data_IF_682374510617
#
_entry.id   IF_682374510617
#
_cell.length_a   1.000
_cell.length_b   1.000
_cell.length_c   1.000
_cell.angle_alpha   90.00
_cell.angle_beta   90.00
_cell.angle_gamma   90.00
#
_symmetry.space_group_name_H-M   'P 1'
#
loop_
_entity.id
_entity.type
_entity.pdbx_description
1 polymer ?
#
# COMPACT_ATOMS: atom_id res chain seq x y z
N UNK A 1 4.69 34.55 45.22
CA UNK A 1 3.80 33.33 44.72
C UNK A 1 4.34 33.09 43.44
N UNK A 2 5.05 32.05 42.83
CA UNK A 2 4.71 31.40 41.91
C UNK A 2 3.92 31.20 41.17
N UNK A 3 3.44 31.32 39.81
CA UNK A 3 2.49 30.87 39.17
C UNK A 3 2.91 29.35 38.30
N UNK A 4 2.00 28.48 38.14
CA UNK A 4 1.90 27.32 37.44
C UNK A 4 2.43 27.27 35.75
N UNK A 5 1.71 28.67 35.76
CA UNK A 5 1.65 29.02 34.05
C UNK A 5 2.70 29.32 33.49
N UNK A 6 3.84 29.90 34.28
CA UNK A 6 4.69 30.75 34.18
C UNK A 6 6.13 29.59 34.28
N UNK A 7 6.13 28.24 34.72
CA UNK A 7 7.05 27.32 34.70
C UNK A 7 6.77 26.48 33.62
N UNK A 8 5.72 25.95 33.24
CA UNK A 8 5.27 25.61 31.81
C UNK A 8 5.61 26.20 30.80
N UNK A 9 6.00 27.60 30.43
CA UNK A 9 5.91 28.13 29.60
C UNK A 9 7.67 28.18 29.14
N UNK A 10 8.14 27.91 29.90
CA UNK A 10 9.72 27.85 29.91
C UNK A 10 10.58 26.72 29.24
N UNK A 11 9.58 25.61 29.34
CA UNK A 11 9.74 24.33 29.08
C UNK A 11 9.67 24.19 27.66
N UNK A 12 9.50 24.89 26.88
CA UNK A 12 8.28 24.44 25.42
C UNK A 12 9.51 25.61 24.69
N UNK A 13 10.79 25.97 25.24
CA UNK A 13 11.26 26.48 23.67
C UNK A 13 12.69 25.74 23.84
N UNK A 14 12.40 24.87 22.87
CA UNK A 14 13.93 23.89 22.77
C UNK A 14 13.98 22.68 22.44
N UNK A 15 12.56 21.96 22.07
CA UNK A 15 12.49 20.41 21.29
C UNK A 15 12.34 19.96 20.24
N UNK A 16 12.88 19.74 19.52
CA UNK A 16 12.90 19.22 17.98
C UNK A 16 10.90 17.90 18.21
N UNK A 17 10.31 18.22 18.41
CA UNK A 17 9.41 17.25 19.07
C UNK A 17 8.06 17.13 17.75
N UNK A 18 8.29 17.64 16.68
CA UNK A 18 7.29 17.72 15.20
C UNK A 18 8.62 16.29 14.71
N UNK A 19 10.00 16.01 14.94
CA UNK A 19 9.93 15.23 13.95
C UNK A 19 9.83 13.78 14.73
N UNK A 20 10.21 13.58 16.05
CA UNK A 20 10.00 12.30 16.57
C UNK A 20 8.19 12.09 16.83
N UNK A 21 7.26 12.65 16.87
CA UNK A 21 6.14 12.05 16.67
C UNK A 21 5.50 11.66 15.27
N UNK A 22 6.05 12.18 14.36
CA UNK A 22 5.69 12.16 12.63
C UNK A 22 6.86 10.17 12.59
N UNK A 23 7.55 9.76 12.96
CA UNK A 23 8.63 8.78 13.53
C UNK A 23 7.66 7.79 13.50
N UNK A 24 6.90 7.84 14.85
CA UNK A 24 6.38 6.50 15.77
C UNK A 24 4.65 6.67 14.98
N UNK A 25 4.35 7.82 13.91
CA UNK A 25 3.21 7.38 13.28
C UNK A 25 3.40 6.48 11.87
N UNK A 26 4.63 6.63 11.52
CA UNK A 26 4.76 5.76 10.53
C UNK A 26 4.90 4.43 10.65
N UNK A 27 4.81 3.84 11.80
CA UNK A 27 5.01 2.43 12.16
C UNK A 27 3.87 1.79 12.92
N UNK A 28 3.39 0.59 12.30
CA UNK A 28 2.50 -0.40 13.06
C UNK A 28 2.58 -1.64 13.11
N UNK A 29 2.13 -1.97 13.84
CA UNK A 29 2.27 -3.64 14.40
C UNK A 29 0.90 -4.32 14.26
N UNK A 30 -0.33 -3.61 13.42
CA UNK A 30 -1.02 -4.74 13.10
C UNK A 30 -1.51 -3.98 12.10
N UNK A 31 -2.03 -5.28 11.12
CA UNK A 31 -1.83 -5.39 9.59
C UNK A 31 -3.20 -4.90 9.34
N UNK A 32 -4.26 -4.77 9.79
CA UNK A 32 -5.73 -4.44 9.63
C UNK A 32 -5.43 -2.69 10.16
N UNK A 33 -4.65 -2.41 10.92
CA UNK A 33 -4.65 -1.00 11.32
C UNK A 33 -3.71 -0.14 10.48
N UNK A 34 -2.96 -1.27 9.71
CA UNK A 34 -2.27 -0.23 8.83
C UNK A 34 -2.89 -0.13 7.18
N UNK A 35 -3.60 -1.00 7.32
CA UNK A 35 -4.88 -1.10 5.89
C UNK A 35 -5.75 -0.32 6.27
N UNK A 36 -6.43 -0.16 7.50
CA UNK A 36 -7.44 1.02 7.94
C UNK A 36 -6.79 2.31 7.57
N UNK A 37 -5.77 2.78 8.13
CA UNK A 37 -5.22 4.27 8.21
C UNK A 37 -5.04 4.52 6.79
N UNK A 38 -3.97 3.80 6.11
CA UNK A 38 -3.74 4.62 4.82
C UNK A 38 -5.59 4.14 3.76
N UNK A 39 -6.95 3.80 4.11
CA UNK A 39 -7.47 3.94 3.57
C UNK A 39 -8.10 5.19 3.65
N UNK A 40 -8.20 5.39 4.85
CA UNK A 40 -9.08 6.05 5.93
C UNK A 40 -8.36 7.49 5.65
N UNK A 41 -7.00 7.87 4.74
CA UNK A 41 -6.10 8.64 4.93
C UNK A 41 -6.68 9.20 3.34
N UNK A 42 -6.55 8.15 2.10
CA UNK A 42 -7.48 8.26 0.92
C UNK A 42 -8.91 9.36 1.39
N UNK A 43 -9.51 8.35 1.78
CA UNK A 43 -11.15 8.90 2.06
C UNK A 43 -10.68 10.42 2.71
N UNK A 44 -9.72 10.85 3.47
CA UNK A 44 -10.31 12.02 4.00
C UNK A 44 -9.88 13.26 3.19
N UNK A 45 -8.96 12.59 2.43
CA UNK A 45 -8.27 13.63 1.19
C UNK A 45 -8.85 13.24 0.29
N UNK A 46 -10.19 12.76 -0.50
CA UNK A 46 -10.60 12.59 -1.48
C UNK A 46 -10.99 13.29 -2.39
N UNK A 47 -10.98 14.56 -2.36
CA UNK A 47 -11.98 16.00 -3.29
C UNK A 47 -10.45 16.85 -3.06
N UNK A 48 -9.58 16.38 -2.64
CA UNK A 48 -7.90 17.11 -2.90
C UNK A 48 -7.04 15.63 -4.14
N UNK A 49 -7.77 14.69 -4.14
CA UNK A 49 -6.92 13.89 -5.14
C UNK A 49 -7.91 13.70 -6.39
N UNK A 50 -6.39 14.19 -7.22
CA UNK A 50 -6.56 14.34 -8.74
C UNK A 50 -7.89 13.25 -9.42
N UNK A 51 -8.39 13.64 -10.41
CA UNK A 51 -9.00 12.40 -10.62
C UNK A 51 -8.09 11.84 -11.82
N UNK A 52 -7.24 11.47 -12.35
CA UNK A 52 -6.14 11.30 -13.19
C UNK A 52 -5.28 9.87 -12.07
N UNK A 53 -5.46 10.29 -10.57
CA UNK A 53 -4.59 9.53 -9.77
C UNK A 53 -5.63 8.09 -9.76
N UNK A 54 -4.72 6.70 -10.01
CA UNK A 54 -5.56 5.56 -10.50
C UNK A 54 -5.36 4.96 -9.14
N UNK A 55 -3.70 4.86 -8.46
CA UNK A 55 -3.61 4.47 -7.44
C UNK A 55 -2.53 5.29 -6.43
N UNK A 56 -2.65 4.99 -4.78
CA UNK A 56 -2.08 5.56 -3.91
C UNK A 56 -1.10 4.07 -3.28
N UNK A 57 0.15 4.49 -3.89
CA UNK A 57 1.73 3.59 -3.91
C UNK A 57 2.51 3.83 -2.34
N UNK A 58 2.11 3.30 -1.32
CA UNK A 58 3.01 3.14 -0.33
C UNK A 58 4.37 2.57 -0.29
N UNK A 59 5.24 2.71 -0.35
CA UNK A 59 6.55 2.38 0.67
C UNK A 59 6.73 1.79 1.83
N UNK A 60 6.80 0.33 1.88
CA UNK A 60 7.16 -0.09 3.67
C UNK A 60 8.35 -0.50 3.53
N UNK A 61 9.38 -0.24 4.49
CA UNK A 61 10.60 -1.81 4.91
C UNK A 61 9.77 -2.27 6.23
N UNK A 62 10.04 -3.36 6.74
CA UNK A 62 9.25 -3.98 7.41
C UNK A 62 8.05 -3.55 8.00
N UNK A 63 7.10 -2.90 8.96
CA UNK A 63 6.23 -2.39 9.59
C UNK A 63 6.62 -0.98 9.53
N UNK A 64 7.45 -0.34 8.87
CA UNK A 64 7.87 1.43 8.83
C UNK A 64 7.22 1.89 7.01
N UNK A 65 6.60 2.65 7.55
CA UNK A 65 6.71 3.18 6.11
C UNK A 65 7.60 4.83 5.98
N UNK A 66 8.15 3.67 4.65
CA UNK A 66 9.51 5.03 4.18
C UNK A 66 8.85 5.79 3.06
N UNK A 67 7.79 5.84 2.01
CA UNK A 67 7.62 6.64 1.02
C UNK A 67 5.98 6.51 0.65
N UNK A 68 5.26 7.48 -0.20
CA UNK A 68 4.14 7.84 -0.59
C UNK A 68 4.23 8.31 -1.95
N UNK A 69 3.67 7.16 -3.12
CA UNK A 69 3.41 8.31 -4.13
C UNK A 69 1.96 8.21 -5.11
N UNK A 70 1.72 8.71 -6.00
CA UNK A 70 0.48 9.12 -6.80
C UNK A 70 0.47 8.29 -8.02
N UNK A 71 0.30 7.52 -8.11
CA UNK A 71 0.33 7.15 -9.48
C UNK A 71 -1.02 7.56 -10.56
N UNK A 72 -0.23 8.22 -11.53
CA UNK A 72 -1.09 9.34 -12.38
C UNK A 72 -1.15 8.12 -13.66
N UNK A 73 0.21 7.82 -14.10
CA UNK A 73 0.85 7.43 -15.42
C UNK A 73 -0.08 6.23 -15.60
N UNK A 74 -0.35 5.41 -17.03
CA UNK A 74 -1.01 4.17 -16.57
C UNK A 74 -0.26 3.11 -16.46
N UNK A 75 1.46 3.13 -16.87
CA UNK A 75 2.19 2.49 -15.97
C UNK A 75 3.03 3.00 -14.94
N UNK A 76 3.52 2.16 -14.29
CA UNK A 76 4.28 2.18 -13.12
C UNK A 76 5.67 1.38 -12.89
N UNK A 77 6.80 1.58 -12.89
CA UNK A 77 7.97 0.70 -12.82
C UNK A 77 8.54 1.15 -11.49
N UNK A 78 8.62 -0.12 -10.48
CA UNK A 78 8.95 -0.31 -9.17
C UNK A 78 10.42 -1.14 -9.54
N UNK A 79 11.16 -0.19 -8.72
CA UNK A 79 12.64 -1.30 -9.00
C UNK A 79 13.82 -0.76 -7.95
N UNK A 80 14.54 -1.41 -8.15
CA UNK A 80 15.57 -1.39 -6.53
C UNK A 80 16.72 -0.15 -7.58
N UNK A 81 16.44 0.95 -8.12
CA UNK A 81 17.55 2.34 -8.35
C UNK A 81 17.42 3.24 -7.05
N UNK A 82 18.18 4.21 -6.85
CA UNK A 82 17.57 5.01 -6.23
C UNK A 82 17.42 6.70 -6.42
N UNK A 83 16.88 6.49 -7.65
CA UNK A 83 15.93 7.43 -8.22
C UNK A 83 14.63 8.15 -7.53
N UNK A 84 14.26 7.49 -6.21
CA UNK A 84 13.36 7.50 -5.54
C UNK A 84 11.70 7.74 -6.62
N UNK A 85 10.97 8.93 -6.65
CA UNK A 85 9.60 9.04 -7.44
C UNK A 85 9.56 9.73 -8.66
N UNK A 86 9.55 9.59 -9.93
CA UNK A 86 9.47 10.48 -10.92
C UNK A 86 8.72 10.64 -11.61
N UNK A 87 7.27 10.04 -11.12
CA UNK A 87 6.23 9.83 -11.61
C UNK A 87 5.60 8.58 -12.90
N UNK A 88 6.59 8.01 -13.06
CA UNK A 88 6.66 6.79 -13.98
C UNK A 88 7.41 5.59 -12.96
N UNK A 89 8.69 6.09 -12.28
CA UNK A 89 9.11 5.04 -11.73
C UNK A 89 8.98 5.22 -10.20
N UNK A 90 9.03 4.09 -9.28
CA UNK A 90 9.78 4.33 -7.93
C UNK A 90 10.87 3.50 -7.82
N UNK A 91 11.94 4.47 -7.63
CA UNK A 91 13.40 3.40 -7.13
C UNK A 91 13.08 3.05 -5.60
N UNK A 92 13.16 1.98 -5.18
CA UNK A 92 12.99 1.30 -3.87
C UNK A 92 14.19 1.97 -3.15
N UNK A 93 15.11 2.36 -3.51
CA UNK A 93 16.87 2.22 -2.79
C UNK A 93 16.66 4.15 -2.75
N UNK A 94 16.02 5.14 -3.13
CA UNK A 94 15.66 6.47 -3.18
C UNK A 94 15.47 7.01 -1.94
N UNK A 95 14.77 5.92 -1.42
CA UNK A 95 13.92 6.60 0.45
C UNK A 95 14.71 6.12 1.59
N UNK A 96 15.48 7.34 2.31
CA UNK A 96 15.90 7.26 3.18
C UNK A 96 14.99 5.84 4.43
N UNK A 97 15.59 5.54 5.62
CA UNK A 97 15.11 4.72 6.76
C UNK A 97 16.05 4.91 8.03
N UNK A 98 15.99 6.15 8.86
CA UNK A 98 16.79 5.77 9.80
C UNK A 98 16.86 4.34 10.74
N UNK A 99 15.75 3.75 10.66
CA UNK A 99 15.78 2.78 11.67
C UNK A 99 15.92 1.46 10.44
N UNK A 100 16.47 1.01 9.17
CA UNK A 100 16.55 0.63 8.47
C UNK A 100 17.86 -0.38 9.10
N UNK A 101 17.55 -2.12 9.27
CA UNK A 101 17.95 -2.75 9.15
C UNK A 101 19.11 -3.56 8.42
N UNK A 102 20.08 -4.30 8.86
CA UNK A 102 21.38 -4.86 7.87
C UNK A 102 20.48 -5.56 6.60
N UNK A 103 19.45 -6.82 7.05
CA UNK A 103 18.91 -7.57 6.91
C UNK A 103 18.32 -6.78 5.22
N UNK A 104 17.45 -5.96 5.55
CA UNK A 104 16.69 -5.02 4.78
C UNK A 104 17.61 -4.23 3.52
N UNK A 105 18.89 -3.66 4.25
CA UNK A 105 19.46 -3.30 3.28
C UNK A 105 20.36 -4.02 2.55
N UNK A 106 20.43 -5.41 2.62
CA UNK A 106 21.03 -6.09 1.88
C UNK A 106 19.96 -6.59 1.09
N UNK A 107 18.47 -7.29 1.03
CA UNK A 107 18.01 -8.23 0.95
C UNK A 107 17.63 -6.30 -0.77
N UNK A 108 17.65 -5.21 -0.25
CA UNK A 108 17.31 -4.10 -1.22
C UNK A 108 18.26 -4.13 -2.59
N UNK A 109 19.67 -4.44 -2.41
CA UNK A 109 20.72 -4.51 -3.35
C UNK A 109 19.80 -5.29 -4.39
N UNK A 110 19.37 -6.48 -3.97
CA UNK A 110 18.70 -7.37 -5.11
C UNK A 110 17.77 -7.22 -5.44
N UNK A 111 16.53 -6.32 -5.50
CA UNK A 111 15.26 -5.77 -6.45
C UNK A 111 15.73 -5.86 -7.94
N UNK A 112 17.07 -5.57 -8.15
CA UNK A 112 17.35 -5.06 -9.76
C UNK A 112 15.91 -4.30 -10.41
N UNK A 113 15.64 -5.23 -11.49
CA UNK A 113 14.64 -4.34 -12.36
C UNK A 113 13.11 -4.53 -11.71
N UNK A 114 12.53 -4.79 -10.55
CA UNK A 114 11.46 -4.93 -9.98
C UNK A 114 10.28 -5.28 -11.00
N UNK A 115 9.36 -4.76 -11.04
CA UNK A 115 8.06 -4.96 -11.62
C UNK A 115 7.50 -3.78 -12.16
N UNK A 116 6.73 -4.27 -13.23
CA UNK A 116 5.64 -3.02 -13.67
C UNK A 116 4.26 -3.62 -13.36
N UNK A 117 3.38 -2.24 -12.69
CA UNK A 117 2.05 -2.21 -12.56
C UNK A 117 1.47 -1.20 -13.81
N UNK A 118 0.70 -2.21 -14.35
CA UNK A 118 -0.23 -1.14 -15.25
C UNK A 118 -1.76 -0.99 -14.68
N UNK A 119 -2.32 -0.07 -15.02
CA UNK A 119 -4.00 0.12 -14.93
C UNK A 119 -4.45 -0.20 -16.37
N UNK A 120 -5.15 -0.77 -16.44
CA UNK A 120 -5.91 -1.35 -17.82
C UNK A 120 -7.73 0.04 -17.52
N UNK A 121 -7.93 -0.99 -19.05
CA UNK A 121 -9.38 0.38 -19.24
C UNK A 121 -10.38 -0.41 -18.56
N UNK A 122 -10.17 -1.62 -17.81
CA UNK A 122 -11.33 -2.15 -16.80
C UNK A 122 -11.64 -2.14 -15.74
N UNK A 123 -9.93 -1.10 -15.21
CA UNK A 123 -9.99 -0.74 -13.82
C UNK A 123 -8.53 -2.30 -13.23
N UNK A 124 -8.43 -3.02 -13.89
CA UNK A 124 -8.03 -4.58 -13.08
C UNK A 124 -6.39 -3.59 -13.34
N UNK A 125 -5.59 -4.09 -12.18
CA UNK A 125 -4.71 -3.87 -12.29
C UNK A 125 -3.17 -5.08 -12.33
N UNK A 126 -2.71 -4.82 -13.41
CA UNK A 126 -1.54 -5.54 -14.10
C UNK A 126 -0.68 -5.77 -13.13
N UNK A 127 0.14 -7.14 -13.01
CA UNK A 127 1.83 -6.89 -12.47
C UNK A 127 2.58 -7.91 -13.77
N UNK A 128 3.96 -7.24 -14.06
CA UNK A 128 4.06 -8.12 -14.96
C UNK A 128 6.15 -8.15 -14.10
N UNK A 129 6.62 -8.83 -13.40
CA UNK A 129 8.01 -8.88 -12.93
C UNK A 129 8.77 -9.11 -14.38
N UNK A 130 10.15 -8.30 -14.24
CA UNK A 130 11.15 -7.88 -14.77
C UNK A 130 12.64 -8.13 -14.10
N UNK A 131 12.43 -8.39 -12.46
CA UNK A 131 13.38 -8.59 -11.86
C UNK A 131 14.00 -10.40 -12.25
N UNK A 132 15.30 -10.43 -12.32
CA UNK A 132 15.49 -11.66 -11.96
C UNK A 132 15.68 -12.33 -10.70
N UNK A 133 15.21 -11.57 -9.58
CA UNK A 133 14.95 -11.90 -8.12
C UNK A 133 13.38 -12.26 -8.14
N UNK A 134 13.03 -12.69 -7.04
CA UNK A 134 11.61 -13.34 -6.74
C UNK A 134 10.60 -11.76 -6.40
N UNK A 135 9.68 -12.21 -7.20
CA UNK A 135 8.82 -10.62 -6.35
C UNK A 135 7.50 -11.87 -5.77
N UNK A 136 6.57 -11.36 -5.14
CA UNK A 136 5.62 -11.67 -4.31
C UNK A 136 4.52 -11.23 -4.20
N UNK A 137 2.98 -11.07 -4.55
CA UNK A 137 2.02 -10.62 -4.13
C UNK A 137 1.51 -11.56 -2.91
N UNK A 138 1.41 -10.35 -2.19
CA UNK A 138 0.31 -10.86 -0.82
C UNK A 138 -0.88 -10.44 -0.95
N UNK A 139 -1.81 -11.65 0.00
CA UNK A 139 -3.17 -11.50 -0.25
C UNK A 139 -3.38 -10.53 1.43
N UNK A 140 -4.33 -9.84 1.23
CA UNK A 140 -4.10 -8.75 2.91
C UNK A 140 -5.49 -9.58 3.54
N UNK A 141 -6.47 -10.53 3.08
CA UNK A 141 -7.12 -11.33 3.67
C UNK A 141 -7.50 -12.63 2.89
N UNK A 142 -7.45 -13.60 3.77
CA UNK A 142 -8.06 -15.43 3.43
C UNK A 142 -9.27 -15.49 2.74
N UNK A 143 -10.24 -14.82 3.30
CA UNK A 143 -11.28 -15.32 2.78
C UNK A 143 -12.13 -14.99 1.65
N UNK A 144 -11.99 -14.04 1.00
CA UNK A 144 -12.36 -13.10 -0.03
C UNK A 144 -11.27 -12.01 -0.74
N UNK A 145 -10.86 -12.15 -1.81
CA UNK A 145 -9.95 -11.57 -2.27
C UNK A 145 -9.99 -11.14 -3.84
N UNK A 146 -9.82 -9.97 -4.02
CA UNK A 146 -9.71 -9.46 -5.71
C UNK A 146 -8.81 -9.30 -6.46
N UNK A 147 -7.48 -10.64 -5.83
CA UNK A 147 -6.41 -11.02 -6.78
C UNK A 147 -6.75 -12.07 -7.44
N UNK A 148 -6.36 -12.23 -8.69
CA UNK A 148 -6.18 -13.01 -9.90
C UNK A 148 -5.43 -14.65 -9.73
N UNK A 149 -6.78 -15.56 -9.93
CA UNK A 149 -6.17 -16.69 -9.66
C UNK A 149 -5.31 -17.13 -9.78
N UNK A 150 -4.53 -16.87 -10.97
CA UNK A 150 -3.32 -17.59 -11.43
C UNK A 150 -2.14 -16.98 -10.34
N UNK A 151 -2.53 -16.38 -9.60
CA UNK A 151 -1.09 -15.60 -8.49
C UNK A 151 -1.93 -16.57 -7.92
N UNK A 152 -2.63 -16.66 -7.08
CA UNK A 152 -3.71 -17.75 -5.70
C UNK A 152 -2.38 -19.36 -6.14
N UNK A 153 -2.73 -19.45 -7.45
CA UNK A 153 -2.36 -20.65 -7.69
C UNK A 153 -0.64 -20.92 -7.61
N UNK A 154 -0.31 -19.37 -8.13
CA UNK A 154 1.03 -19.80 -7.43
C UNK A 154 1.73 -19.49 -6.16
N UNK A 155 0.88 -19.55 -5.13
CA UNK A 155 1.53 -18.72 -3.67
C UNK A 155 1.61 -17.64 -3.59
N UNK A 156 1.74 -16.60 -4.59
CA UNK A 156 1.89 -15.34 -4.68
C UNK A 156 3.43 -15.58 -5.44
N UNK A 157 4.04 -16.24 -5.76
CA UNK A 157 5.24 -16.00 -6.35
C UNK A 157 4.97 -15.72 -8.44
N UNK A 158 5.22 -14.24 -8.34
CA UNK A 158 5.30 -14.30 -10.13
C UNK A 158 6.18 -14.78 -10.43
N UNK A 159 6.31 -15.22 -12.16
CA UNK A 159 7.05 -16.03 -12.92
C UNK A 159 7.55 -14.51 -13.86
N UNK A 160 8.30 -14.87 -14.12
CA UNK A 160 9.65 -13.56 -14.97
C UNK A 160 8.69 -13.75 -16.26
N UNK A 161 8.61 -12.06 -16.40
CA UNK A 161 8.29 -12.28 -18.22
C UNK A 161 6.79 -12.34 -18.01
N UNK A 162 5.97 -12.40 -17.01
CA UNK A 162 4.44 -13.04 -17.46
C UNK A 162 3.70 -11.93 -16.51
N UNK A 163 2.94 -11.65 -17.78
CA UNK A 163 2.21 -10.31 -17.14
C UNK A 163 0.67 -10.82 -16.75
N UNK A 164 0.23 -11.24 -14.96
CA UNK A 164 -0.80 -11.36 -14.07
C UNK A 164 -1.85 -10.41 -13.79
N UNK A 165 -2.93 -10.44 -13.21
CA UNK A 165 -3.74 -9.55 -12.96
C UNK A 165 -3.88 -9.64 -11.08
N UNK A 166 -2.70 -8.46 -10.77
CA UNK A 166 -2.94 -8.35 -9.45
C UNK A 166 -3.82 -8.05 -9.08
N UNK A 167 -4.87 -7.25 -9.34
CA UNK A 167 -6.27 -6.77 -9.11
C UNK A 167 -7.12 -7.25 -9.91
N UNK A 168 -8.08 -7.91 -9.88
CA UNK A 168 -8.95 -8.26 -10.67
C UNK A 168 -10.63 -7.73 -9.98
N UNK A 169 -10.98 -6.45 -11.22
CA UNK A 169 -11.84 -5.77 -11.18
C UNK A 169 -13.43 -6.78 -11.21
N UNK A 170 -13.45 -7.37 -11.93
CA UNK A 170 -14.52 -8.24 -12.43
C UNK A 170 -14.95 -8.94 -10.76
N UNK A 171 -14.01 -9.90 -10.59
CA UNK A 171 -13.83 -10.47 -9.58
C UNK A 171 -14.42 -9.61 -8.09
N UNK A 172 -13.83 -8.11 -7.71
CA UNK A 172 -14.18 -7.25 -6.50
C UNK A 172 -15.27 -7.07 -6.97
N UNK A 173 -16.19 -6.43 -8.22
CA UNK A 173 -17.29 -5.96 -8.52
C UNK A 173 -17.94 -7.17 -8.17
N UNK A 174 -17.97 -8.41 -8.56
CA UNK A 174 -19.21 -9.96 -8.11
C UNK A 174 -19.00 -9.73 -6.38
N UNK A 175 -17.49 -9.69 -5.41
CA UNK A 175 -17.51 -9.25 -4.01
C UNK A 175 -18.45 -8.42 -3.49
N UNK A 176 -18.26 -7.60 -3.97
CA UNK A 176 -19.18 -5.92 -3.78
C UNK A 176 -20.87 -6.44 -3.95
N UNK A 177 -21.16 -6.84 -4.97
CA UNK A 177 -22.44 -7.05 -5.32
C UNK A 177 -22.94 -8.16 -4.01
N UNK A 178 -22.20 -9.12 -3.59
CA UNK A 178 -22.72 -10.23 -2.75
C UNK A 178 -22.57 -9.82 -1.09
N UNK A 179 -21.78 -9.07 -1.09
CA UNK A 179 -21.91 -8.26 0.39
C UNK A 179 -23.16 -7.59 0.54
N UNK A 180 -23.34 -6.45 -0.43
CA UNK A 180 -24.82 -5.68 -0.43
C UNK A 180 -25.74 -6.93 -0.49
N UNK A 181 -25.57 -7.75 -0.62
CA UNK A 181 -26.77 -8.94 -0.80
C UNK A 181 -27.20 -9.47 0.89
N UNK A 182 -26.17 -9.04 1.84
CA UNK A 182 -26.20 -9.68 3.34
C UNK A 182 -27.06 -8.95 3.80
N UNK A 183 -27.39 -9.38 4.64
CA UNK A 183 -28.21 -9.19 6.33
C UNK A 183 -27.93 -7.54 6.60
N UNK A 184 -26.28 -7.44 6.90
CA UNK A 184 -25.78 -6.88 7.85
C UNK A 184 -24.52 -6.90 6.51
N UNK A 185 -24.24 -5.78 5.56
CA UNK A 185 -23.43 -5.67 4.76
C UNK A 185 -22.19 -4.92 5.52
N UNK A 186 -20.71 -5.46 5.15
CA UNK A 186 -19.68 -4.81 5.72
C UNK A 186 -18.76 -3.77 5.08
N UNK A 187 -18.86 -3.14 4.91
CA UNK A 187 -17.33 -2.00 4.02
C UNK A 187 -16.30 -2.41 3.73
N UNK A 188 -15.80 -2.37 5.44
CA UNK A 188 -14.34 -2.56 5.83
C UNK A 188 -13.44 -3.34 5.44
N UNK A 189 -14.66 -4.96 4.93
CA UNK A 189 -13.94 -5.95 4.27
C UNK A 189 -13.69 -5.98 2.92
N UNK A 190 -14.71 -5.13 1.81
CA UNK A 190 -14.42 -4.97 0.65
C UNK A 190 -13.45 -3.47 0.41
N UNK A 191 -12.82 -2.59 1.68
CA UNK A 191 -12.18 -1.40 1.46
C UNK A 191 -10.99 -2.53 1.64
N UNK A 192 -10.74 -3.38 2.18
CA UNK A 192 -9.37 -4.64 2.48
C UNK A 192 -8.99 -4.69 1.39
N UNK A 193 -10.04 -5.33 0.72
CA UNK A 193 -9.67 -5.59 -1.21
C UNK A 193 -9.25 -4.41 -1.51
N UNK A 194 -9.61 -3.27 -1.72
CA UNK A 194 -8.93 -2.81 -2.84
C UNK A 194 -6.85 -2.25 -2.52
N UNK A 195 -6.86 -2.99 -1.45
CA UNK A 195 -5.37 -2.87 -1.18
C UNK A 195 -4.74 -4.18 -1.83
N UNK A 196 -3.48 -4.34 -2.76
CA UNK A 196 -2.59 -5.44 -2.78
C UNK A 196 -1.05 -4.69 -2.32
N UNK A 197 -0.38 -5.96 -2.00
CA UNK A 197 0.48 -6.27 -1.64
C UNK A 197 1.51 -6.39 -2.52
N UNK A 198 2.80 -5.94 -2.93
CA UNK A 198 4.11 -6.50 -3.46
C UNK A 198 5.15 -6.65 -3.03
N UNK A 199 5.91 -7.80 -2.49
CA UNK A 199 6.82 -7.86 -1.89
C UNK A 199 8.03 -8.71 -2.86
N UNK A 200 9.22 -8.20 -2.41
CA UNK A 200 10.53 -7.96 -3.32
C UNK A 200 11.18 -8.79 -2.67
N UNK A 201 12.09 -9.76 -3.47
CA UNK A 201 13.66 -10.45 -3.18
C UNK A 201 13.26 -12.00 -2.28
N UNK A 202 12.41 -11.61 -1.16
CA UNK A 202 12.40 -12.57 0.06
C UNK A 202 10.85 -12.48 0.50
N UNK A 203 10.38 -13.60 0.71
CA UNK A 203 9.36 -13.46 0.89
C UNK A 203 9.37 -13.87 2.73
N UNK A 204 8.13 -13.49 3.56
CA UNK A 204 7.90 -13.77 5.09
C UNK A 204 6.50 -14.12 5.07
N UNK A 205 6.28 -15.18 6.10
CA UNK A 205 4.60 -15.06 6.19
C UNK A 205 3.96 -14.20 7.21
N UNK A 206 5.16 -13.07 7.82
CA UNK A 206 3.96 -12.20 8.13
C UNK A 206 4.30 -10.91 7.00
N UNK A 207 3.29 -10.21 6.49
CA UNK A 207 3.43 -8.95 5.58
C UNK A 207 4.28 -7.92 6.30
N UNK A 208 4.25 -7.49 7.59
CA UNK A 208 4.83 -6.33 8.22
C UNK A 208 6.55 -7.02 8.71
N UNK A 209 6.98 -8.34 8.68
CA UNK A 209 8.31 -8.76 8.33
C UNK A 209 9.24 -8.70 6.93
N UNK A 210 8.75 -8.28 6.10
CA UNK A 210 8.96 -8.50 4.51
C UNK A 210 9.70 -6.89 4.79
N UNK A 211 11.39 -7.11 4.41
CA UNK A 211 11.94 -6.14 4.59
C UNK A 211 12.24 -5.16 3.58
N UNK A 212 11.06 -5.41 2.25
CA UNK A 212 10.64 -4.52 1.79
C UNK A 212 9.79 -4.62 0.74
N UNK A 213 8.94 -4.35 1.07
CA UNK A 213 7.56 -4.14 0.13
C UNK A 213 6.67 -2.86 -0.17
N UNK A 214 5.65 -3.02 -1.12
CA UNK A 214 4.89 -1.98 -1.55
C UNK A 214 3.37 -2.23 -1.41
N UNK A 215 2.63 -1.47 -1.08
CA UNK A 215 0.97 -1.37 -0.37
C UNK A 215 0.61 -0.33 -1.75
N UNK A 216 -0.36 -1.50 -2.94
CA UNK A 216 -0.64 -0.24 -3.46
C UNK A 216 -2.33 -0.20 -3.46
N UNK A 217 -2.93 1.20 -3.23
CA UNK A 217 -4.20 1.24 -3.05
C UNK A 217 -5.46 1.54 -4.31
N UNK A 218 -6.16 0.95 -4.76
CA UNK A 218 -6.79 0.78 -6.20
C UNK A 218 -7.88 1.74 -5.64
N UNK A 219 -7.78 3.16 -5.89
CA UNK A 219 -8.07 4.62 -6.42
C UNK A 219 -9.85 4.32 -6.96
N UNK A 220 -9.20 4.19 -8.23
CA UNK A 220 -11.06 3.56 -8.87
C UNK A 220 -11.85 2.38 -8.05
N UNK A 221 -11.33 1.13 -7.43
CA UNK A 221 -12.02 0.37 -6.73
C UNK A 221 -12.90 1.05 -5.42
N UNK A 222 -12.10 1.62 -5.16
CA UNK A 222 -12.52 2.80 -3.49
C UNK A 222 -13.95 3.84 -4.04
N UNK A 223 -13.51 4.54 -5.86
CA UNK A 223 -14.72 5.33 -5.62
C UNK A 223 -16.04 4.30 -6.42
N UNK A 224 -15.76 2.93 -7.02
CA UNK A 224 -16.85 2.05 -6.93
C UNK A 224 -17.43 1.79 -5.51
N UNK A 225 -16.69 2.09 -4.53
CA UNK A 225 -17.10 1.20 -3.39
C UNK A 225 -18.23 2.10 -2.86
N UNK A 226 -17.38 3.38 -2.76
CA UNK A 226 -17.68 5.03 -2.09
C UNK A 226 -19.11 5.05 -2.88
N UNK A 227 -19.66 5.05 -4.57
CA UNK A 227 -20.95 5.10 -4.91
C UNK A 227 -21.66 4.02 -4.45
N UNK A 228 -21.15 2.60 -4.41
CA UNK A 228 -22.17 2.04 -4.32
C UNK A 228 -22.26 1.18 -2.58
N UNK A 229 -21.73 1.83 -1.68
CA UNK A 229 -21.67 1.78 -0.29
C UNK A 229 -20.68 3.14 0.70
N UNK A 230 -21.82 3.91 0.94
CA UNK A 230 -21.11 5.62 1.06
C UNK A 230 -21.02 5.55 2.50
N UNK A 231 -19.52 6.06 3.23
CA UNK A 231 -18.93 6.02 4.15
C UNK A 231 -20.21 7.04 5.10
N UNK A 232 -20.77 6.21 6.02
CA UNK A 232 -22.00 6.71 6.33
C UNK A 232 -23.33 5.60 6.76
N UNK A 233 -23.42 4.62 6.30
CA UNK A 233 -24.58 3.43 5.80
C UNK A 233 -23.93 2.35 6.71
N UNK A 234 -22.91 2.68 7.07
CA UNK A 234 -22.88 1.05 8.18
C UNK A 234 -23.28 1.51 9.63
N UNK A 235 -24.45 1.44 10.00
CA UNK A 235 -25.45 1.12 11.66
C UNK A 235 -25.00 0.18 12.30
#
# INVERSE_FOLDING_TARGET
MVSRRKILSRSRDGLNTDFSQEEEDDVWFQKDRLFKDHIQEVLNKWKQIDDEIWAKIIVMERNRRVAKAYARAPVLTINGSDDGFDGYRIGLCGFDNPMRDAKTEEIKKHIGHGVKIKMDDSGNIMVKRISKTNVYIKEVKTEENSIGNDIVMAGGLLEIEKPVKMFDMKKFAANVNRELKKAYPDRRKLESQCISAVCFVKDCPELLDCSCWVMVINVVALDMLRSKLPPGKSR
#
